data_IF_161912126517
#
_entry.id   IF_161912126517
#
_cell.length_a   1.000
_cell.length_b   1.000
_cell.length_c   1.000
_cell.angle_alpha   90.00
_cell.angle_beta   90.00
_cell.angle_gamma   90.00
#
_symmetry.space_group_name_H-M   'P 1'
#
loop_
_entity.id
_entity.type
_entity.pdbx_description
1 polymer ?
2 non-polymer ?
3 non-polymer ?
#
# COMPACT_ATOMS: atom_id res chain seq x y z
N UNK A 1 -1.99 18.33 0.90
CA UNK A 1 -0.76 19.15 0.70
C UNK A 1 0.31 18.72 1.70
N UNK A 2 0.02 17.64 2.43
CA UNK A 2 0.97 17.14 3.43
C UNK A 2 0.88 15.62 3.53
N UNK A 3 1.98 14.94 3.17
CA UNK A 3 2.02 13.47 3.23
C UNK A 3 0.69 12.85 2.83
N UNK A 4 0.61 12.33 1.60
CA UNK A 4 -0.61 11.70 1.13
C UNK A 4 -0.83 10.37 1.86
N UNK A 5 0.24 9.61 2.03
CA UNK A 5 0.17 8.33 2.71
C UNK A 5 -0.28 8.52 4.15
N UNK A 6 0.31 9.49 4.83
CA UNK A 6 -0.06 9.76 6.22
C UNK A 6 -1.48 10.30 6.31
N UNK A 7 -1.92 11.00 5.27
CA UNK A 7 -3.27 11.56 5.25
C UNK A 7 -4.33 10.45 5.28
N UNK A 8 -4.13 9.42 4.48
CA UNK A 8 -5.08 8.30 4.42
C UNK A 8 -5.02 7.48 5.71
N UNK A 9 -3.84 7.42 6.30
CA UNK A 9 -3.64 6.68 7.55
C UNK A 9 -4.36 7.37 8.70
N UNK A 10 -4.10 8.64 8.89
CA UNK A 10 -4.77 9.38 9.96
C UNK A 10 -6.27 9.06 10.00
N UNK A 11 -6.82 8.79 8.82
CA UNK A 11 -8.25 8.48 8.72
C UNK A 11 -8.54 7.09 9.28
N UNK A 12 -7.57 6.20 9.19
CA UNK A 12 -7.75 4.85 9.68
C UNK A 12 -7.68 4.81 11.21
N UNK A 13 -6.62 5.34 11.78
CA UNK A 13 -6.47 5.35 13.23
C UNK A 13 -7.64 6.07 13.89
N UNK A 14 -8.02 7.21 13.32
CA UNK A 14 -9.13 7.99 13.86
C UNK A 14 -10.38 7.10 14.00
N UNK A 15 -10.47 6.09 13.14
CA UNK A 15 -11.63 5.20 13.17
C UNK A 15 -11.44 4.08 14.21
N UNK A 16 -10.20 3.88 14.65
CA UNK A 16 -9.90 2.81 15.61
C UNK A 16 -9.86 3.32 17.06
N UNK A 17 -9.09 4.38 17.30
CA UNK A 17 -8.95 4.93 18.66
C UNK A 17 -9.24 6.43 18.73
N UNK A 18 -9.25 7.10 17.57
CA UNK A 18 -9.55 8.54 17.53
C UNK A 18 -8.34 9.34 17.07
N UNK A 19 -8.49 10.66 17.02
CA UNK A 19 -7.42 11.55 16.57
C UNK A 19 -6.39 11.77 17.68
N UNK A 20 -6.80 11.60 18.93
CA UNK A 20 -5.89 11.82 20.05
C UNK A 20 -4.73 10.83 20.01
N UNK A 21 -5.00 9.60 19.59
CA UNK A 21 -3.94 8.59 19.51
C UNK A 21 -2.96 8.93 18.40
N UNK A 22 -3.49 9.43 17.30
CA UNK A 22 -2.67 9.80 16.15
C UNK A 22 -1.76 10.95 16.48
N UNK A 23 -2.27 11.93 17.18
CA UNK A 23 -1.49 13.10 17.55
C UNK A 23 -0.51 12.77 18.68
N UNK A 24 -0.86 11.79 19.48
CA UNK A 24 -0.02 11.42 20.63
C UNK A 24 1.29 10.73 20.20
N UNK A 25 1.16 9.58 19.57
CA UNK A 25 2.34 8.83 19.14
C UNK A 25 3.07 9.57 18.00
N UNK A 26 2.35 10.42 17.29
CA UNK A 26 2.94 11.19 16.20
C UNK A 26 3.90 12.25 16.75
N UNK A 27 3.48 12.91 17.81
CA UNK A 27 4.32 13.95 18.43
C UNK A 27 5.53 13.31 19.13
N UNK A 28 5.36 12.08 19.59
CA UNK A 28 6.43 11.38 20.27
C UNK A 28 7.48 10.85 19.29
N UNK A 29 7.02 10.34 18.14
CA UNK A 29 7.93 9.78 17.14
C UNK A 29 8.22 10.76 15.99
N UNK A 30 7.62 11.94 16.04
CA UNK A 30 7.83 12.93 14.97
C UNK A 30 9.21 13.59 15.12
N UNK A 31 9.82 14.02 14.02
CA UNK A 31 11.16 14.69 14.04
C UNK A 31 11.06 16.14 14.51
N UNK A 32 12.12 16.90 14.27
CA UNK A 32 12.15 18.30 14.67
C UNK A 32 11.16 19.12 13.85
N UNK A 33 11.14 18.86 12.54
CA UNK A 33 10.24 19.57 11.65
C UNK A 33 8.78 19.32 12.04
N UNK A 34 8.46 18.05 12.31
CA UNK A 34 7.11 17.68 12.70
C UNK A 34 6.11 17.92 11.57
N UNK A 35 6.48 17.50 10.36
CA UNK A 35 5.59 17.67 9.20
C UNK A 35 5.75 16.50 8.22
N UNK A 36 4.64 16.10 7.62
CA UNK A 36 4.65 14.99 6.66
C UNK A 36 4.29 15.52 5.26
N UNK A 37 5.27 15.49 4.35
CA UNK A 37 5.04 15.97 2.97
C UNK A 37 4.93 14.81 1.99
N UNK A 38 3.99 14.92 1.06
CA UNK A 38 3.79 13.86 0.07
C UNK A 38 4.76 14.03 -1.09
N UNK A 39 5.16 15.27 -1.36
CA UNK A 39 6.08 15.55 -2.44
C UNK A 39 7.50 15.10 -2.07
N UNK A 40 7.82 15.17 -0.78
CA UNK A 40 9.15 14.78 -0.31
C UNK A 40 9.21 13.28 -0.08
N UNK A 41 10.33 12.82 0.47
CA UNK A 41 10.52 11.39 0.74
C UNK A 41 11.30 11.20 2.04
N UNK A 42 11.64 12.31 2.68
CA UNK A 42 12.39 12.26 3.93
C UNK A 42 11.47 11.94 5.10
N UNK A 43 12.06 11.52 6.22
CA UNK A 43 11.27 11.18 7.39
C UNK A 43 10.22 10.14 7.05
N UNK A 44 10.41 9.44 5.93
CA UNK A 44 9.47 8.43 5.50
C UNK A 44 9.55 7.20 6.42
N UNK A 45 10.69 7.02 7.06
CA UNK A 45 10.89 5.90 7.96
C UNK A 45 9.93 5.98 9.14
N UNK A 46 9.51 7.19 9.47
CA UNK A 46 8.60 7.40 10.58
C UNK A 46 7.34 6.55 10.41
N UNK A 47 6.96 6.32 9.16
CA UNK A 47 5.76 5.53 8.88
C UNK A 47 5.90 4.13 9.49
N UNK A 48 7.08 3.54 9.35
CA UNK A 48 7.33 2.21 9.90
C UNK A 48 7.26 2.22 11.42
N UNK A 49 7.90 3.22 12.03
CA UNK A 49 7.89 3.33 13.48
C UNK A 49 6.46 3.51 13.98
N UNK A 50 5.66 4.19 13.18
CA UNK A 50 4.26 4.46 13.53
C UNK A 50 3.41 3.21 13.36
N UNK A 51 3.72 2.40 12.35
CA UNK A 51 2.95 1.18 12.10
C UNK A 51 3.18 0.14 13.20
N UNK A 52 4.42 0.04 13.68
CA UNK A 52 4.74 -0.95 14.72
C UNK A 52 4.20 -0.49 16.09
N UNK A 53 4.29 0.80 16.36
CA UNK A 53 3.80 1.35 17.64
C UNK A 53 2.28 1.33 17.68
N UNK A 54 1.65 1.99 16.72
CA UNK A 54 0.20 2.03 16.68
C UNK A 54 -0.36 0.62 16.88
N UNK A 55 0.39 -0.37 16.42
CA UNK A 55 -0.02 -1.77 16.56
C UNK A 55 0.04 -2.21 18.02
N UNK A 56 1.01 -1.66 18.75
CA UNK A 56 1.18 -2.02 20.16
C UNK A 56 -0.01 -1.53 20.99
N UNK A 57 -0.36 -0.24 20.85
CA UNK A 57 -1.47 0.31 21.61
C UNK A 57 -2.78 -0.30 21.12
N UNK A 58 -2.92 -0.42 19.80
CA UNK A 58 -4.13 -1.00 19.23
C UNK A 58 -4.21 -2.49 19.57
N UNK A 59 -3.10 -3.02 20.10
CA UNK A 59 -3.03 -4.43 20.47
C UNK A 59 -3.23 -5.31 19.24
N UNK A 60 -2.33 -5.13 18.28
CA UNK A 60 -2.38 -5.90 17.02
C UNK A 60 -0.96 -6.20 16.55
N UNK A 61 -0.77 -7.29 15.84
CA UNK A 61 0.57 -7.66 15.31
C UNK A 61 0.95 -6.79 14.10
N UNK A 62 2.17 -6.28 14.10
CA UNK A 62 2.64 -5.41 13.03
C UNK A 62 2.31 -5.97 11.64
N UNK A 63 2.36 -7.29 11.49
CA UNK A 63 2.06 -7.91 10.19
C UNK A 63 0.61 -7.69 9.76
N UNK A 64 -0.29 -7.62 10.73
CA UNK A 64 -1.70 -7.41 10.41
C UNK A 64 -2.00 -5.92 10.23
N UNK A 65 -1.31 -5.09 11.00
CA UNK A 65 -1.50 -3.65 10.90
C UNK A 65 -1.02 -3.12 9.56
N UNK A 66 0.14 -3.57 9.13
CA UNK A 66 0.69 -3.13 7.85
C UNK A 66 -0.25 -3.54 6.71
N UNK A 67 -0.82 -4.74 6.85
CA UNK A 67 -1.75 -5.25 5.83
C UNK A 67 -3.00 -4.37 5.78
N UNK A 68 -3.72 -4.31 6.89
CA UNK A 68 -4.94 -3.52 6.97
C UNK A 68 -4.68 -2.10 6.47
N UNK A 69 -3.51 -1.57 6.82
CA UNK A 69 -3.15 -0.21 6.43
C UNK A 69 -3.20 -0.07 4.90
N UNK A 70 -2.72 -1.08 4.19
CA UNK A 70 -2.73 -1.05 2.73
C UNK A 70 -4.15 -1.07 2.18
N UNK A 71 -4.93 -2.07 2.58
CA UNK A 71 -6.29 -2.19 2.10
C UNK A 71 -7.00 -0.84 2.12
N UNK A 72 -6.83 -0.11 3.20
CA UNK A 72 -7.46 1.19 3.35
C UNK A 72 -6.74 2.26 2.51
N UNK A 73 -5.40 2.19 2.49
CA UNK A 73 -4.62 3.15 1.73
C UNK A 73 -5.12 3.24 0.29
N UNK A 74 -5.42 2.09 -0.28
CA UNK A 74 -5.91 2.04 -1.65
C UNK A 74 -7.25 2.76 -1.77
N UNK A 75 -8.13 2.52 -0.81
CA UNK A 75 -9.46 3.13 -0.82
C UNK A 75 -9.35 4.67 -0.86
N UNK A 76 -8.62 5.23 0.09
CA UNK A 76 -8.46 6.68 0.16
C UNK A 76 -7.73 7.24 -1.06
N UNK A 77 -6.66 6.57 -1.47
CA UNK A 77 -5.88 7.00 -2.61
C UNK A 77 -6.78 7.11 -3.85
N UNK A 78 -7.47 6.04 -4.17
CA UNK A 78 -8.36 6.02 -5.32
C UNK A 78 -9.21 7.28 -5.36
N UNK A 79 -9.67 7.72 -4.19
CA UNK A 79 -10.51 8.91 -4.11
C UNK A 79 -9.74 10.15 -4.54
N UNK A 80 -8.41 10.10 -4.43
CA UNK A 80 -7.57 11.24 -4.80
C UNK A 80 -7.08 11.11 -6.24
N UNK A 81 -6.92 9.85 -6.68
CA UNK A 81 -6.45 9.59 -8.05
C UNK A 81 -7.48 8.76 -8.82
N UNK A 82 -8.75 8.91 -8.44
CA UNK A 82 -9.83 8.19 -9.10
C UNK A 82 -9.67 8.24 -10.62
N UNK A 83 -9.09 9.33 -11.11
CA UNK A 83 -8.89 9.50 -12.55
C UNK A 83 -7.90 8.47 -13.10
N UNK A 84 -6.79 8.29 -12.41
CA UNK A 84 -5.79 7.33 -12.85
C UNK A 84 -6.30 5.90 -12.68
N UNK A 85 -6.82 5.61 -11.49
CA UNK A 85 -7.32 4.28 -11.18
C UNK A 85 -8.45 3.88 -12.13
N UNK A 86 -9.46 4.73 -12.26
CA UNK A 86 -10.61 4.45 -13.12
C UNK A 86 -10.21 3.99 -14.53
N UNK A 87 -8.95 4.18 -14.90
CA UNK A 87 -8.50 3.78 -16.23
C UNK A 87 -8.53 2.25 -16.39
N UNK A 88 -8.71 1.55 -15.28
CA UNK A 88 -8.74 0.08 -15.28
C UNK A 88 -10.16 -0.47 -15.44
N UNK A 89 -11.14 0.30 -15.02
CA UNK A 89 -12.54 -0.11 -15.13
C UNK A 89 -12.78 -1.52 -14.51
N UNK A 90 -11.69 -2.28 -14.27
CA UNK A 90 -11.80 -3.63 -13.72
C UNK A 90 -10.45 -4.09 -13.13
N UNK A 91 -10.52 -4.74 -11.98
CA UNK A 91 -9.33 -5.24 -11.27
C UNK A 91 -8.28 -5.86 -12.21
N UNK A 92 -8.73 -6.56 -13.24
CA UNK A 92 -7.79 -7.21 -14.16
C UNK A 92 -6.92 -6.20 -14.91
N UNK A 93 -7.53 -5.12 -15.36
CA UNK A 93 -6.79 -4.10 -16.12
C UNK A 93 -5.81 -3.33 -15.24
N UNK A 94 -6.10 -3.21 -13.95
CA UNK A 94 -5.21 -2.46 -13.04
C UNK A 94 -3.96 -3.27 -12.70
N UNK A 95 -4.12 -4.45 -12.13
CA UNK A 95 -2.97 -5.28 -11.74
C UNK A 95 -1.85 -5.19 -12.80
N UNK A 96 -2.21 -5.36 -14.06
CA UNK A 96 -1.22 -5.32 -15.14
C UNK A 96 -0.79 -3.89 -15.45
N UNK A 97 -1.56 -2.91 -14.99
CA UNK A 97 -1.25 -1.49 -15.26
C UNK A 97 -0.57 -0.81 -14.08
N UNK A 98 -0.39 -1.54 -12.99
CA UNK A 98 0.25 -0.97 -11.80
C UNK A 98 1.48 -0.16 -12.17
N UNK A 99 2.64 -0.81 -12.21
CA UNK A 99 3.88 -0.12 -12.54
C UNK A 99 3.67 0.83 -13.71
N UNK A 100 3.07 0.31 -14.76
CA UNK A 100 2.81 1.08 -15.98
C UNK A 100 2.36 2.52 -15.71
N UNK A 101 1.04 2.74 -15.82
CA UNK A 101 0.44 4.07 -15.67
C UNK A 101 0.32 4.55 -14.23
N UNK A 102 -0.20 3.72 -13.36
CA UNK A 102 -0.42 4.10 -11.96
C UNK A 102 0.85 4.64 -11.29
N UNK A 103 1.99 3.99 -11.51
CA UNK A 103 3.23 4.44 -10.87
C UNK A 103 4.00 5.43 -11.75
N UNK A 104 3.58 5.56 -13.00
CA UNK A 104 4.25 6.48 -13.91
C UNK A 104 3.68 7.90 -13.75
N UNK A 105 2.40 7.97 -13.39
CA UNK A 105 1.74 9.26 -13.21
C UNK A 105 2.12 9.88 -11.85
N UNK A 106 2.12 9.07 -10.80
CA UNK A 106 2.47 9.57 -9.47
C UNK A 106 3.90 10.12 -9.47
N UNK A 107 4.76 9.53 -10.28
CA UNK A 107 6.15 9.95 -10.37
C UNK A 107 6.24 11.41 -10.83
N UNK A 108 5.48 11.74 -11.86
CA UNK A 108 5.49 13.11 -12.39
C UNK A 108 4.77 14.05 -11.44
N UNK A 109 3.72 13.56 -10.80
CA UNK A 109 2.95 14.36 -9.87
C UNK A 109 3.72 14.55 -8.57
N UNK A 110 4.46 13.52 -8.17
CA UNK A 110 5.24 13.57 -6.94
C UNK A 110 6.38 12.55 -6.98
N UNK A 111 7.21 12.56 -5.94
CA UNK A 111 8.33 11.63 -5.85
C UNK A 111 9.23 11.76 -7.09
N UNK A 112 10.07 10.76 -7.30
CA UNK A 112 10.98 10.75 -8.45
C UNK A 112 11.29 9.31 -8.88
N UNK A 113 11.62 9.10 -10.13
CA UNK A 113 11.95 7.75 -10.66
C UNK A 113 12.69 6.89 -9.64
N UNK A 114 11.94 6.20 -8.80
CA UNK A 114 12.54 5.34 -7.77
C UNK A 114 11.46 4.54 -7.05
N UNK A 115 10.34 4.32 -7.73
CA UNK A 115 9.24 3.57 -7.14
C UNK A 115 9.55 2.06 -7.14
N UNK A 116 9.06 1.33 -6.15
CA UNK A 116 9.30 -0.14 -6.06
C UNK A 116 9.24 -0.83 -7.42
N UNK A 117 9.76 -2.06 -7.48
CA UNK A 117 9.76 -2.83 -8.73
C UNK A 117 8.55 -3.78 -8.78
N UNK A 118 7.64 -3.51 -9.72
CA UNK A 118 6.44 -4.35 -9.87
C UNK A 118 6.22 -4.72 -11.33
N UNK A 119 6.12 -6.03 -11.60
CA UNK A 119 5.91 -6.50 -12.97
C UNK A 119 4.72 -7.46 -13.03
N UNK A 120 3.59 -6.95 -13.53
CA UNK A 120 2.38 -7.74 -13.64
C UNK A 120 2.32 -8.44 -14.99
N UNK A 121 2.14 -9.75 -14.96
CA UNK A 121 2.05 -10.55 -16.19
C UNK A 121 0.76 -11.36 -16.18
N UNK A 122 0.01 -11.33 -17.28
CA UNK A 122 -1.25 -12.05 -17.34
C UNK A 122 -1.02 -13.53 -17.71
N UNK A 123 -1.71 -14.40 -16.98
CA UNK A 123 -1.62 -15.85 -17.22
C UNK A 123 -2.99 -16.37 -17.66
N UNK A 124 -3.13 -17.66 -17.88
CA UNK A 124 -4.42 -18.25 -18.31
C UNK A 124 -5.30 -18.67 -17.12
N UNK A 125 -6.55 -18.99 -17.41
CA UNK A 125 -7.50 -19.41 -16.38
C UNK A 125 -7.85 -18.25 -15.44
N UNK A 126 -7.71 -17.02 -15.94
CA UNK A 126 -8.01 -15.84 -15.14
C UNK A 126 -7.06 -15.70 -13.95
N UNK A 127 -5.76 -15.88 -14.20
CA UNK A 127 -4.74 -15.76 -13.15
C UNK A 127 -3.74 -14.68 -13.55
N UNK A 128 -3.18 -13.99 -12.56
CA UNK A 128 -2.21 -12.92 -12.83
C UNK A 128 -0.96 -13.09 -11.97
N UNK A 129 0.20 -13.10 -12.62
CA UNK A 129 1.47 -13.24 -11.90
C UNK A 129 2.08 -11.87 -11.67
N UNK A 130 2.11 -11.45 -10.42
CA UNK A 130 2.64 -10.15 -10.05
C UNK A 130 3.96 -10.30 -9.29
N UNK A 131 5.04 -9.84 -9.90
CA UNK A 131 6.35 -9.90 -9.27
C UNK A 131 6.60 -8.64 -8.45
N UNK A 132 7.28 -8.78 -7.31
CA UNK A 132 7.58 -7.63 -6.45
C UNK A 132 9.00 -7.73 -5.88
N UNK A 133 9.67 -6.59 -5.78
CA UNK A 133 11.03 -6.55 -5.26
C UNK A 133 11.41 -5.13 -4.85
N UNK A 134 12.04 -4.99 -3.70
CA UNK A 134 12.46 -3.67 -3.22
C UNK A 134 13.01 -3.75 -1.79
N UNK A 135 14.16 -3.16 -1.50
CA UNK A 135 14.76 -3.18 -0.14
C UNK A 135 13.72 -2.95 0.96
N UNK A 136 12.75 -2.08 0.68
CA UNK A 136 11.70 -1.77 1.64
C UNK A 136 11.08 -3.05 2.20
N UNK A 137 11.27 -4.16 1.48
CA UNK A 137 10.74 -5.46 1.90
C UNK A 137 9.36 -5.30 2.55
N UNK A 138 8.66 -4.23 2.19
CA UNK A 138 7.33 -3.96 2.74
C UNK A 138 6.26 -4.63 1.87
N UNK A 139 6.62 -5.76 1.28
CA UNK A 139 5.69 -6.49 0.43
C UNK A 139 4.35 -6.68 1.14
N UNK A 140 4.40 -6.95 2.44
CA UNK A 140 3.19 -7.17 3.21
C UNK A 140 2.16 -6.08 2.89
N UNK A 141 2.63 -4.89 2.58
CA UNK A 141 1.75 -3.78 2.25
C UNK A 141 1.13 -3.97 0.87
N UNK A 142 1.95 -4.42 -0.08
CA UNK A 142 1.48 -4.64 -1.44
C UNK A 142 0.27 -5.58 -1.46
N UNK A 143 0.30 -6.60 -0.60
CA UNK A 143 -0.80 -7.54 -0.55
C UNK A 143 -2.09 -6.82 -0.16
N UNK A 144 -2.03 -6.07 0.93
CA UNK A 144 -3.19 -5.34 1.41
C UNK A 144 -3.76 -4.43 0.32
N UNK A 145 -2.88 -3.74 -0.41
CA UNK A 145 -3.33 -2.84 -1.46
C UNK A 145 -4.16 -3.60 -2.50
N UNK A 146 -3.69 -4.78 -2.90
CA UNK A 146 -4.39 -5.58 -3.89
C UNK A 146 -5.79 -5.95 -3.41
N UNK A 147 -5.92 -6.27 -2.13
CA UNK A 147 -7.22 -6.65 -1.58
C UNK A 147 -8.14 -5.44 -1.45
N UNK A 148 -7.55 -4.28 -1.14
CA UNK A 148 -8.33 -3.06 -1.00
C UNK A 148 -9.02 -2.69 -2.30
N UNK A 149 -8.29 -2.79 -3.40
CA UNK A 149 -8.83 -2.45 -4.70
C UNK A 149 -9.84 -3.51 -5.15
N UNK A 150 -9.59 -4.76 -4.78
CA UNK A 150 -10.48 -5.85 -5.16
C UNK A 150 -11.85 -5.68 -4.50
N UNK A 151 -11.85 -5.47 -3.19
CA UNK A 151 -13.09 -5.29 -2.46
C UNK A 151 -13.85 -4.08 -3.00
N UNK A 152 -13.13 -2.96 -3.11
CA UNK A 152 -13.73 -1.72 -3.60
C UNK A 152 -14.66 -2.00 -4.78
N UNK A 153 -14.36 -3.08 -5.53
CA UNK A 153 -15.17 -3.44 -6.70
C UNK A 153 -15.86 -4.80 -6.50
N UNK A 154 -16.23 -5.09 -5.24
CA UNK A 154 -16.89 -6.35 -4.91
C UNK A 154 -16.30 -7.51 -5.73
N UNK A 155 -14.97 -7.57 -5.82
CA UNK A 155 -14.28 -8.61 -6.55
C UNK A 155 -13.39 -9.41 -5.61
N UNK A 156 -13.76 -10.67 -5.37
CA UNK A 156 -12.99 -11.53 -4.47
C UNK A 156 -11.81 -12.19 -5.21
N UNK A 157 -10.68 -12.26 -4.52
CA UNK A 157 -9.47 -12.86 -5.11
C UNK A 157 -8.62 -13.53 -4.05
N UNK A 158 -7.64 -14.32 -4.50
CA UNK A 158 -6.72 -15.00 -3.59
C UNK A 158 -5.29 -14.76 -4.03
N UNK A 159 -4.38 -14.59 -3.06
CA UNK A 159 -2.97 -14.34 -3.38
C UNK A 159 -2.07 -15.39 -2.75
N UNK A 160 -1.22 -15.99 -3.58
CA UNK A 160 -0.26 -16.99 -3.12
C UNK A 160 1.15 -16.44 -3.19
N UNK A 161 1.74 -16.20 -2.02
CA UNK A 161 3.10 -15.67 -1.94
C UNK A 161 4.08 -16.71 -1.36
N UNK A 162 4.73 -17.45 -2.26
CA UNK A 162 5.69 -18.47 -1.84
C UNK A 162 7.11 -17.91 -1.87
N UNK A 163 7.34 -16.95 -2.75
CA UNK A 163 8.66 -16.32 -2.84
C UNK A 163 8.62 -14.94 -2.20
N UNK A 164 9.47 -14.73 -1.21
CA UNK A 164 9.51 -13.45 -0.50
C UNK A 164 10.95 -13.05 -0.19
N UNK A 165 11.33 -11.85 -0.63
CA UNK A 165 12.67 -11.35 -0.40
C UNK A 165 13.00 -11.41 1.09
N UNK A 166 11.96 -11.53 1.91
CA UNK A 166 12.13 -11.59 3.35
C UNK A 166 12.69 -12.95 3.78
N UNK A 167 12.56 -13.96 2.91
CA UNK A 167 13.06 -15.30 3.24
C UNK A 167 14.42 -15.56 2.57
N UNK A 168 15.20 -14.50 2.39
CA UNK A 168 16.53 -14.62 1.78
C UNK A 168 16.46 -14.54 0.26
N UNK A 169 15.25 -14.65 -0.29
CA UNK A 169 15.08 -14.58 -1.74
C UNK A 169 15.53 -13.22 -2.26
N UNK A 170 15.85 -13.15 -3.55
CA UNK A 170 16.29 -11.90 -4.15
C UNK A 170 15.09 -11.09 -4.63
N UNK A 171 13.94 -11.75 -4.69
CA UNK A 171 12.71 -11.09 -5.15
C UNK A 171 11.50 -11.73 -4.49
N UNK A 172 10.33 -11.53 -5.10
CA UNK A 172 9.09 -12.10 -4.56
C UNK A 172 8.16 -12.51 -5.70
N UNK A 173 7.24 -13.44 -5.40
CA UNK A 173 6.29 -13.92 -6.41
C UNK A 173 4.88 -13.99 -5.83
N UNK A 174 4.00 -13.10 -6.31
CA UNK A 174 2.61 -13.06 -5.83
C UNK A 174 1.65 -13.40 -6.98
N UNK A 175 0.95 -14.53 -6.83
CA UNK A 175 -0.01 -14.96 -7.87
C UNK A 175 -1.43 -14.64 -7.41
N UNK A 176 -2.13 -13.81 -8.18
CA UNK A 176 -3.50 -13.44 -7.84
C UNK A 176 -4.51 -14.22 -8.68
N UNK A 177 -5.17 -15.18 -8.05
CA UNK A 177 -6.17 -15.99 -8.74
C UNK A 177 -7.52 -15.29 -8.70
N UNK A 178 -8.17 -15.19 -9.86
CA UNK A 178 -9.47 -14.54 -9.94
C UNK A 178 -10.60 -15.56 -9.85
N UNK A 179 -11.57 -15.31 -8.98
CA UNK A 179 -12.69 -16.24 -8.80
C UNK A 179 -13.74 -15.99 -9.88
N UNK A 180 -14.29 -17.08 -10.42
CA UNK A 180 -15.31 -16.98 -11.47
C UNK A 180 -16.65 -17.48 -10.94
N UNK A 181 -16.73 -17.68 -9.63
CA UNK A 181 -17.96 -18.17 -9.00
C UNK A 181 -19.16 -17.34 -9.48
X LIG B 1 4.49 2.91 -3.59
X LIG B 1 2.23 -1.13 -4.74
X LIG B 1 -1.38 1.45 -6.45
X LIG B 1 1.00 5.45 -5.59
X LIG B 1 4.10 1.60 -3.62
X LIG B 1 4.40 0.65 -2.58
X LIG B 1 3.89 -0.53 -3.00
X LIG B 1 3.10 -0.23 -4.17
X LIG B 1 3.95 -1.83 -2.27
X LIG B 1 4.86 0.97 -1.19
X LIG B 1 6.39 1.00 -1.08
X LIG B 1 6.93 -0.41 -1.13
X LIG B 1 6.89 -1.01 -2.23
X LIG B 1 7.47 -0.87 -0.10
X LIG B 1 1.13 -0.79 -5.48
X LIG B 1 0.09 -1.72 -5.86
X LIG B 1 -1.00 -1.00 -6.15
X LIG B 1 -0.56 0.39 -6.17
X LIG B 1 0.17 -3.21 -5.80
X LIG B 1 -2.21 -1.47 -6.59
X LIG B 1 -2.87 -2.48 -5.92
X LIG B 1 -0.98 2.75 -6.53
X LIG B 1 -1.84 3.85 -6.90
X LIG B 1 -1.08 4.96 -6.87
X LIG B 1 0.16 4.57 -6.24
X LIG B 1 -3.27 3.79 -7.30
X LIG B 1 -1.51 6.24 -7.13
X LIG B 1 -2.40 6.86 -6.29
X LIG B 1 2.16 5.10 -4.95
X LIG B 1 3.04 6.05 -4.31
X LIG B 1 4.11 5.34 -3.91
X LIG B 1 3.80 3.95 -4.13
X LIG B 1 2.86 7.52 -4.21
X LIG B 1 5.43 5.89 -3.48
X LIG B 1 5.57 6.00 -1.97
X LIG B 1 6.80 6.78 -1.62
X LIG B 1 7.88 6.42 -2.15
X LIG B 1 6.69 7.73 -0.80
X LIG B 1 3.11 1.12 -4.44
X LIG B 1 0.75 0.51 -5.76
X LIG B 1 0.27 3.20 -6.15
X LIG B 1 2.63 3.81 -4.84
X LIG B 1 1.69 2.16 -5.30
X LIG B 1 2.31 -2.17 -4.43
X LIG B 1 -2.39 1.22 -6.79
X LIG B 1 0.81 6.51 -5.75
X LIG B 1 3.03 -1.98 -1.73
X LIG B 1 4.78 -1.82 -1.57
X LIG B 1 4.09 -2.63 -2.98
X LIG B 1 4.47 0.23 -0.51
X LIG B 1 4.47 1.94 -0.93
X LIG B 1 6.67 1.46 -0.14
X LIG B 1 6.80 1.57 -1.90
X LIG B 1 -0.08 -3.54 -4.79
X LIG B 1 1.18 -3.53 -6.04
X LIG B 1 -0.52 -3.64 -6.50
X LIG B 1 -2.68 -1.00 -7.44
X LIG B 1 -2.41 -2.96 -5.07
X LIG B 1 -3.85 -2.80 -6.24
X LIG B 1 -3.53 4.70 -7.83
X LIG B 1 -3.90 3.70 -6.42
X LIG B 1 -3.44 2.95 -7.95
X LIG B 1 -1.31 6.68 -8.09
X LIG B 1 -2.62 6.43 -5.33
X LIG B 1 -2.90 7.77 -6.59
X LIG B 1 3.13 7.98 -5.15
X LIG B 1 3.48 7.91 -3.43
X LIG B 1 1.82 7.74 -4.00
X LIG B 1 5.55 6.88 -3.92
X LIG B 1 6.21 5.26 -3.86
X LIG B 1 5.63 5.01 -1.54
X LIG B 1 4.69 6.50 -1.56
X LIG B 1 5.44 3.14 -3.09
X LIG C 1 0.75 2.23 -3.65
X LIG C 1 0.19 2.27 -2.67
#
# INVERSE_FOLDING_TARGET
MKGIIFNVLEDMVVAQCGMSVWNELLEKHAPKDRVYVSAKSYAESELFSIVQDVAQRLNMPIQDVVKAFGQFLFNGLASRHTDVVDKFDDFTSLVMGIHDVIHLEVNKLYHEPSLPHINGQLLPNNQIALRYSSPRRLCFCAEGLLFGAAQHFQQKIQISHDTCMHTGADHCMLIIELQND
HEM CHA CHB CHC CHD C1A C2A C3A C4A CMA CAA CBA CGA O1A O2A C1B C2B C3B C4B CMB CAB CBB C1C C2C C3C C4C CMC CAC CBC C1D C2D C3D C4D CMD CAD CBD CGD O1D O2D NA NB NC ND FE HHB HHC HHD HMA HMAA HMAB HAA HAAA HBA HBAA HMB HMBA HMBB HAB HBB HBBA HMC HMCA HMCB HAC HBC HBCA HMD HMDA HMDB HAD HADA HBD HBDA HHA
CMO C O
#
